data_IF_966311962851
#
_entry.id   IF_966311962851
#
_cell.length_a   1.000
_cell.length_b   1.000
_cell.length_c   1.000
_cell.angle_alpha   90.00
_cell.angle_beta   90.00
_cell.angle_gamma   90.00
#
_symmetry.space_group_name_H-M   'P 1'
#
loop_
_entity.id
_entity.type
_entity.pdbx_description
1 polymer ?
#
# COMPACT_ATOMS: atom_id res chain seq x y z
N UNK A 1 56.53 -25.92 13.62
CA UNK A 1 54.81 -25.42 13.71
C UNK A 1 54.40 -24.05 12.94
N UNK A 2 54.61 -23.02 12.89
CA UNK A 2 54.66 -21.75 12.71
C UNK A 2 53.55 -21.82 11.05
N UNK A 3 54.29 -22.68 10.05
CA UNK A 3 53.42 -23.38 8.90
C UNK A 3 52.27 -23.84 8.94
N UNK A 4 51.61 -24.43 10.16
CA UNK A 4 50.18 -24.99 10.55
C UNK A 4 48.69 -24.11 10.45
N UNK A 5 49.34 -23.00 11.44
CA UNK A 5 48.72 -22.10 11.68
C UNK A 5 48.24 -21.44 10.98
N UNK A 6 49.36 -20.91 9.85
CA UNK A 6 48.99 -20.31 8.69
C UNK A 6 48.17 -20.55 7.77
N UNK A 7 47.97 -22.08 7.37
CA UNK A 7 47.08 -22.83 6.71
C UNK A 7 45.55 -22.84 7.48
N UNK A 8 45.79 -23.33 8.71
CA UNK A 8 44.53 -22.96 9.37
C UNK A 8 43.41 -21.68 9.11
N UNK A 9 44.48 -20.84 9.59
CA UNK A 9 43.82 -19.48 9.05
C UNK A 9 43.45 -18.83 7.79
N UNK A 10 43.86 -19.39 7.05
CA UNK A 10 43.62 -19.59 5.00
C UNK A 10 42.62 -19.97 5.31
N UNK A 11 42.20 -21.56 5.65
CA UNK A 11 41.04 -22.01 5.54
C UNK A 11 39.75 -21.42 5.84
N UNK A 12 40.08 -20.85 7.30
CA UNK A 12 38.92 -20.59 7.83
C UNK A 12 39.46 -18.88 7.16
N UNK A 13 39.43 -17.98 6.77
CA UNK A 13 38.83 -16.80 5.93
C UNK A 13 38.80 -17.49 4.77
N UNK A 14 38.77 -18.07 3.93
CA UNK A 14 38.16 -18.77 2.79
C UNK A 14 36.66 -19.39 3.11
N UNK A 15 36.40 -19.94 4.19
CA UNK A 15 35.43 -20.22 4.69
C UNK A 15 34.52 -18.93 4.88
N UNK A 16 34.72 -17.82 5.89
CA UNK A 16 34.09 -17.04 6.19
C UNK A 16 33.94 -15.78 4.69
N UNK A 17 34.65 -15.94 3.80
CA UNK A 17 34.75 -15.47 2.36
C UNK A 17 33.36 -15.69 2.04
N UNK A 18 33.46 -17.19 1.65
CA UNK A 18 31.98 -17.93 1.09
C UNK A 18 30.89 -17.77 2.08
N UNK A 19 30.73 -17.65 2.70
CA UNK A 19 29.65 -17.58 3.69
C UNK A 19 28.98 -15.91 3.82
N UNK A 20 30.61 -15.06 3.45
CA UNK A 20 29.66 -13.64 3.39
C UNK A 20 29.23 -13.49 2.09
N UNK A 21 30.02 -14.36 0.75
CA UNK A 21 29.33 -14.01 0.19
C UNK A 21 28.09 -14.81 -0.59
N UNK A 22 27.71 -16.08 0.14
CA UNK A 22 25.98 -16.68 -0.40
C UNK A 22 25.44 -15.88 0.76
N UNK A 23 25.50 -15.03 2.18
CA UNK A 23 24.88 -13.65 2.48
C UNK A 23 24.49 -12.45 1.45
N UNK A 24 25.31 -12.18 1.01
CA UNK A 24 25.60 -11.44 0.16
C UNK A 24 24.50 -11.46 -0.71
N UNK A 25 24.89 -12.88 -1.55
CA UNK A 25 23.59 -13.43 -2.40
C UNK A 25 22.57 -13.32 -1.86
N UNK A 26 22.18 -14.17 -1.14
CA UNK A 26 20.62 -14.11 -0.13
C UNK A 26 19.77 -12.45 -0.50
N UNK A 27 20.90 -11.63 0.24
CA UNK A 27 20.16 -10.33 0.93
C UNK A 27 19.84 -9.43 -0.93
N UNK A 28 21.00 -9.57 -1.83
CA UNK A 28 20.69 -8.99 -2.95
C UNK A 28 19.43 -9.62 -3.45
N UNK A 29 19.18 -10.89 -3.82
CA UNK A 29 17.67 -11.60 -4.20
C UNK A 29 16.48 -10.97 -3.59
N UNK A 30 16.87 -10.75 -1.82
CA UNK A 30 16.18 -10.08 -1.23
C UNK A 30 15.62 -8.43 -1.69
N UNK A 31 16.83 -7.87 -1.84
CA UNK A 31 16.34 -6.68 -2.54
C UNK A 31 15.94 -6.47 -3.94
N UNK A 32 16.39 -7.27 -4.69
CA UNK A 32 15.75 -6.98 -6.14
C UNK A 32 14.11 -7.57 -6.17
N UNK A 33 13.40 -8.78 -5.17
CA UNK A 33 11.98 -9.10 -5.21
C UNK A 33 11.52 -7.30 -4.38
N UNK A 34 12.27 -6.93 -3.26
CA UNK A 34 11.49 -5.60 -2.93
C UNK A 34 10.98 -4.86 -3.70
N UNK A 35 12.24 -4.37 -4.79
CA UNK A 35 12.23 -3.21 -5.94
C UNK A 35 11.38 -3.55 -6.70
N UNK A 36 11.26 -5.15 -7.36
CA UNK A 36 10.66 -5.66 -8.31
C UNK A 36 8.83 -5.28 -7.56
N UNK A 37 8.60 -5.46 -6.38
CA UNK A 37 7.32 -5.45 -5.75
C UNK A 37 6.99 -4.13 -5.33
N UNK A 38 7.75 -3.41 -5.34
CA UNK A 38 7.75 -1.63 -4.99
C UNK A 38 6.98 -1.28 -6.72
N UNK A 39 7.77 -1.27 -7.73
CA UNK A 39 7.81 -0.99 -9.19
C UNK A 39 6.48 -1.32 -9.64
N UNK A 40 6.05 -2.40 -9.00
CA UNK A 40 4.31 -3.37 -9.17
C UNK A 40 3.38 -2.33 -8.59
N UNK A 41 3.82 -1.69 -7.17
CA UNK A 41 2.78 -0.88 -6.58
C UNK A 41 2.83 0.46 -7.43
N UNK A 42 4.05 0.90 -7.24
CA UNK A 42 4.13 2.33 -7.93
C UNK A 42 3.58 1.81 -9.89
N UNK A 43 3.66 1.41 -10.21
CA UNK A 43 3.33 0.96 -11.45
C UNK A 43 1.97 0.64 -12.12
N UNK A 44 0.89 1.11 -10.88
CA UNK A 44 -0.28 0.67 -11.14
C UNK A 44 -0.77 1.91 -11.46
N UNK A 45 -0.46 2.13 -13.24
CA UNK A 45 -1.26 3.07 -13.49
C UNK A 45 -2.38 2.98 -13.47
N UNK A 46 -3.34 4.16 -13.28
CA UNK A 46 -4.46 4.34 -12.86
C UNK A 46 -5.59 4.56 -13.75
N UNK A 47 -5.58 3.52 -15.33
CA UNK A 47 -6.41 3.70 -16.28
C UNK A 47 -7.75 3.45 -16.03
N UNK A 48 -8.56 3.67 -15.07
CA UNK A 48 -9.95 4.05 -15.15
C UNK A 48 -10.77 4.30 -16.31
N UNK A 49 -10.95 3.64 -17.66
CA UNK A 49 -11.79 4.06 -18.33
C UNK A 49 -12.93 4.11 -18.18
N UNK A 50 -13.64 4.63 -17.28
CA UNK A 50 -15.04 4.85 -17.88
C UNK A 50 -15.63 6.38 -17.10
N UNK A 51 -15.35 6.95 -18.13
CA UNK A 51 -16.43 8.20 -18.24
C UNK A 51 -15.27 9.58 -17.97
N UNK A 52 -16.11 10.99 -18.42
CA UNK A 52 -15.29 12.37 -17.76
C UNK A 52 -15.60 12.18 -15.83
N UNK A 53 -14.94 11.50 -15.38
CA UNK A 53 -15.45 11.21 -14.21
C UNK A 53 -13.77 11.65 -13.50
N UNK A 54 -13.66 12.77 -12.53
CA UNK A 54 -12.38 13.47 -12.28
C UNK A 54 -12.20 12.24 -10.96
N UNK A 55 -10.89 11.67 -11.20
CA UNK A 55 -10.29 10.84 -9.98
C UNK A 55 -9.37 11.66 -9.26
N UNK A 56 -9.43 11.50 -8.24
CA UNK A 56 -8.10 12.56 -7.34
C UNK A 56 -7.52 11.06 -6.75
N UNK A 57 -6.24 11.06 -6.76
CA UNK A 57 -5.09 10.18 -5.94
C UNK A 57 -5.06 10.59 -4.48
N UNK A 58 -5.28 9.78 -3.29
CA UNK A 58 -4.94 10.27 -2.20
C UNK A 58 -4.10 8.92 -1.66
N UNK A 59 -3.20 9.29 -0.63
CA UNK A 59 -2.88 7.93 -0.03
C UNK A 59 -3.36 8.31 2.04
N UNK A 60 -3.66 7.47 2.84
CA UNK A 60 -3.89 7.19 3.80
C UNK A 60 -2.71 7.47 4.97
N UNK A 61 -2.90 8.33 5.21
CA UNK A 61 -2.17 9.36 6.36
C UNK A 61 -2.64 8.74 7.69
N UNK A 62 -3.50 8.34 8.14
CA UNK A 62 -3.86 7.95 9.84
C UNK A 62 -5.04 7.25 9.54
N UNK A 63 -5.70 6.68 10.93
CA UNK A 63 -7.22 6.44 11.25
C UNK A 63 -7.26 7.25 12.50
N UNK A 64 -8.66 7.02 12.70
CA UNK A 64 -9.36 7.73 13.96
C UNK A 64 -10.73 7.05 14.05
N UNK A 65 -10.68 7.09 15.83
CA UNK A 65 -11.81 6.25 15.96
C UNK A 65 -11.58 5.07 16.80
N UNK A 66 -12.21 4.31 17.77
CA UNK A 66 -12.25 3.64 18.95
C UNK A 66 -12.79 2.23 18.19
N UNK A 67 -11.52 1.18 18.19
CA UNK A 67 -11.60 -0.58 17.97
C UNK A 67 -11.71 -0.86 16.31
N UNK A 68 -13.21 -0.90 16.29
CA UNK A 68 -13.83 -1.39 15.28
C UNK A 68 -14.73 -0.44 14.54
N UNK A 69 -14.68 0.81 14.70
CA UNK A 69 -15.43 2.03 14.27
C UNK A 69 -14.20 3.46 13.92
N UNK A 70 -13.15 2.34 12.78
CA UNK A 70 -11.72 3.42 12.37
C UNK A 70 -12.29 4.30 11.22
N UNK A 71 -12.00 5.31 10.73
CA UNK A 71 -12.46 6.30 10.44
C UNK A 71 -10.85 6.22 9.18
N UNK A 72 -10.60 6.12 8.07
CA UNK A 72 -8.90 6.43 7.87
C UNK A 72 -9.21 8.22 7.27
N UNK A 73 -8.15 8.50 7.08
CA UNK A 73 -7.69 9.67 7.21
C UNK A 73 -6.88 9.86 5.81
N UNK A 74 -6.97 10.97 4.78
CA UNK A 74 -6.66 10.66 3.71
C UNK A 74 -5.85 12.19 3.24
N UNK A 75 -4.76 11.82 2.66
CA UNK A 75 -3.70 13.56 2.13
C UNK A 75 -4.41 14.31 1.39
N UNK A 76 -5.51 14.49 1.19
CA UNK A 76 -6.36 15.25 -0.10
C UNK A 76 -7.65 15.94 0.97
N UNK A 77 -8.32 16.68 0.09
CA UNK A 77 -9.05 17.99 0.97
C UNK A 77 -10.18 18.41 0.08
N UNK A 78 -10.54 19.47 0.21
CA UNK A 78 -11.44 20.54 -0.76
C UNK A 78 -10.28 21.22 -1.55
N UNK A 79 -9.26 20.99 -1.27
CA UNK A 79 -7.98 21.76 -1.80
C UNK A 79 -7.83 20.92 -3.43
N UNK A 80 -7.88 19.72 -3.53
CA UNK A 80 -7.42 18.75 -4.19
C UNK A 80 -9.24 18.07 -5.13
N UNK A 81 -10.29 19.20 -4.61
CA UNK A 81 -11.54 19.02 -4.77
C UNK A 81 -12.10 17.53 -4.57
N UNK A 82 -11.66 17.16 -3.12
CA UNK A 82 -12.09 15.96 -2.44
C UNK A 82 -13.66 16.69 -1.40
N UNK A 83 -14.98 16.31 -1.71
CA UNK A 83 -15.80 16.82 -1.30
C UNK A 83 -17.24 15.44 -0.60
N UNK A 84 -17.34 15.92 0.45
CA UNK A 84 -18.32 15.39 1.15
C UNK A 84 -19.40 14.21 0.23
N UNK A 85 -19.29 12.89 0.67
CA UNK A 85 -20.00 11.69 0.41
C UNK A 85 -20.01 11.43 -1.10
N UNK A 86 -18.48 11.69 -1.58
CA UNK A 86 -17.65 10.64 -3.02
C UNK A 86 -17.53 9.86 -2.52
N UNK A 87 -17.69 8.76 -3.50
CA UNK A 87 -16.86 7.46 -3.23
C UNK A 87 -15.47 7.30 -3.25
N UNK A 88 -15.06 6.34 -2.55
CA UNK A 88 -13.78 6.18 -2.36
C UNK A 88 -13.46 4.77 -2.82
N UNK A 89 -12.79 4.58 -3.97
CA UNK A 89 -12.17 3.23 -3.89
C UNK A 89 -10.70 2.59 -4.28
N UNK A 90 -10.44 1.82 -4.19
CA UNK A 90 -8.93 0.85 -4.79
C UNK A 90 -9.37 0.06 -5.74
N UNK A 91 -7.82 -0.52 -6.21
CA UNK A 91 -7.95 -1.69 -7.34
C UNK A 91 -8.72 -2.78 -7.05
N UNK A 92 -8.71 -3.26 -5.18
CA UNK A 92 -9.69 -4.49 -4.95
C UNK A 92 -10.88 -3.83 -4.90
N UNK A 93 -12.05 -2.88 -5.04
CA UNK A 93 -13.07 -2.20 -4.98
C UNK A 93 -12.64 -1.04 -3.75
N UNK A 94 -14.80 -1.22 -3.81
CA UNK A 94 -15.16 -0.27 -2.82
C UNK A 94 -14.09 0.17 -1.64
N UNK A 95 -13.77 1.06 -1.07
CA UNK A 95 -13.41 1.84 0.28
C UNK A 95 -14.17 1.92 1.37
N UNK A 96 -15.01 3.11 0.53
CA UNK A 96 -15.76 3.90 1.45
C UNK A 96 -16.60 5.06 0.80
N UNK A 97 -16.68 6.25 1.71
CA UNK A 97 -17.18 7.12 1.40
C UNK A 97 -16.77 8.38 2.17
N UNK A 98 -16.06 9.05 1.50
CA UNK A 98 -15.92 10.87 2.19
C UNK A 98 -16.88 11.18 2.83
N UNK A 99 -17.01 11.38 4.33
CA UNK A 99 -17.73 11.81 5.65
C UNK A 99 -17.36 13.40 5.92
N UNK A 100 -16.31 13.73 5.62
CA UNK A 100 -16.06 14.92 6.25
C UNK A 100 -14.68 15.35 5.40
N UNK A 101 -14.25 16.66 4.45
CA UNK A 101 -13.60 17.31 3.98
C UNK A 101 -12.96 18.40 4.55
N UNK A 102 -11.62 18.92 4.56
CA UNK A 102 -11.25 19.65 5.40
C UNK A 102 -10.04 20.10 4.35
N UNK A 103 -9.42 21.40 4.39
CA UNK A 103 -8.59 21.93 3.22
C UNK A 103 -7.55 20.82 2.63
N UNK A 104 -6.69 20.27 3.84
CA UNK A 104 -5.73 19.55 3.08
C UNK A 104 -5.85 17.99 3.52
N UNK A 105 -7.05 17.42 4.41
CA UNK A 105 -7.21 16.51 4.53
C UNK A 105 -8.49 15.84 4.09
N UNK A 106 -8.95 14.77 4.56
CA UNK A 106 -10.47 14.45 4.31
C UNK A 106 -10.64 13.03 5.26
N UNK A 107 -11.60 13.16 5.86
CA UNK A 107 -12.12 11.62 6.55
C UNK A 107 -12.97 10.49 5.70
N UNK A 108 -12.51 9.55 6.12
CA UNK A 108 -13.42 8.26 4.76
C UNK A 108 -14.07 7.58 5.67
N UNK A 109 -15.16 7.36 5.89
CA UNK A 109 -16.17 5.78 6.31
C UNK A 109 -15.96 4.69 5.54
N UNK A 110 -14.87 3.75 6.00
CA UNK A 110 -14.74 2.64 5.12
C UNK A 110 -16.16 1.65 5.36
N UNK A 111 -16.03 0.87 4.22
CA UNK A 111 -17.43 0.00 3.93
C UNK A 111 -17.92 -1.13 5.38
N UNK A 112 -16.72 -1.26 5.87
CA UNK A 112 -17.02 -2.04 7.29
C UNK A 112 -17.41 -1.53 8.61
N UNK A 113 -17.57 -0.02 8.64
CA UNK A 113 -18.36 0.55 9.46
C UNK A 113 -19.57 0.17 10.09
N UNK A 114 -20.39 0.17 11.08
CA UNK A 114 -21.61 0.03 11.55
C UNK A 114 -22.26 1.12 11.07
N UNK A 115 -21.89 2.20 10.53
CA UNK A 115 -22.92 3.22 10.03
C UNK A 115 -22.65 3.46 8.21
N UNK A 116 -22.03 2.94 7.64
CA UNK A 116 -21.81 2.64 6.50
C UNK A 116 -23.61 2.22 5.84
N UNK A 117 -23.59 3.12 4.75
CA UNK A 117 -24.83 2.88 3.89
C UNK A 117 -24.52 3.10 2.54
N UNK A 118 -24.52 2.85 1.40
CA UNK A 118 -24.44 2.63 -0.12
C UNK A 118 -25.72 1.90 -0.97
N UNK A 119 -26.26 2.53 -1.75
CA UNK A 119 -27.34 2.14 -2.50
C UNK A 119 -25.97 1.13 -4.01
N UNK A 120 -26.64 -0.07 -4.11
CA UNK A 120 -26.44 -1.01 -4.64
C UNK A 120 -27.32 -1.10 -5.85
N UNK A 121 -26.66 -1.40 -7.47
CA UNK A 121 -27.55 -2.05 -8.44
C UNK A 121 -26.95 -3.54 -8.63
N UNK A 122 -27.43 -5.14 -8.84
CA UNK A 122 -27.26 -5.93 -9.23
C UNK A 122 -27.44 -5.98 -10.37
N UNK A 123 -26.34 -5.93 -11.29
CA UNK A 123 -26.08 -6.24 -12.98
C UNK A 123 -27.02 -7.18 -13.61
N UNK A 124 -27.30 -7.96 -12.66
CA UNK A 124 -28.39 -9.24 -13.18
C UNK A 124 -29.61 -8.59 -13.96
N UNK A 125 -30.61 -7.73 -12.84
CA UNK A 125 -31.45 -7.95 -12.74
C UNK A 125 -32.04 -6.40 -12.64
N UNK A 126 -30.74 -5.33 -12.10
CA UNK A 126 -31.26 -3.83 -12.64
C UNK A 126 -31.82 -3.82 -11.35
N UNK A 127 -31.62 -4.71 -10.43
CA UNK A 127 -32.36 -4.86 -8.47
C UNK A 127 -31.43 -3.54 -7.88
N UNK A 128 -32.49 -2.67 -7.42
CA UNK A 128 -31.93 -2.04 -6.26
C UNK A 128 -32.11 -2.40 -4.92
#
# INVERSE_FOLDING_TARGET
>A
INSLNKIEELTDLRDMNRTLQQELAQKTIELNQLENYLETVENIDFTFTVGTENYVIADIIGYTGLYREKNLVVDKGISAGVLAELPVISNQGIVGKTINSLQNYSIILPFNHSNFKLSVMLKRNNLQ
#
